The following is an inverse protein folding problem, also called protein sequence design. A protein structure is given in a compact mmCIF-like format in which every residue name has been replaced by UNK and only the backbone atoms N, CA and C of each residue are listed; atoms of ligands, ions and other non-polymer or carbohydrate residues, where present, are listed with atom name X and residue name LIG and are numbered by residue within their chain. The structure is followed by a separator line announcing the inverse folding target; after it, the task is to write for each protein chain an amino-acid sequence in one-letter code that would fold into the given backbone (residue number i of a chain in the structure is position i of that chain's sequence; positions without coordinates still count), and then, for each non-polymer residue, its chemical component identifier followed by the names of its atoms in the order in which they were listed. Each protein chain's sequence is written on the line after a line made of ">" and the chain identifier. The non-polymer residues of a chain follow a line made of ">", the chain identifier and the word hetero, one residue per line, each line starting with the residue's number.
data_IF_946414371707
#
_entry.id   IF_946414371707
#
_cell.length_a   1.000
_cell.length_b   1.000
_cell.length_c   1.000
_cell.angle_alpha   90.00
_cell.angle_beta   90.00
_cell.angle_gamma   90.00
#
_symmetry.space_group_name_H-M   'P 1'
#
loop_
_entity.id
_entity.type
_entity.pdbx_description
1 polymer ?
#
# COMPACT_ATOMS: atom_id res chain seq x y z
N UNK A 1 21.83 21.90 -27.94
CA UNK A 1 21.05 21.50 -27.39
C UNK A 1 21.75 21.43 -25.73
N UNK A 2 22.17 20.37 -25.51
CA UNK A 2 22.92 20.18 -24.19
C UNK A 2 23.29 21.17 -23.27
N UNK A 3 24.53 22.17 -23.74
CA UNK A 3 25.36 23.03 -23.51
C UNK A 3 24.46 24.45 -23.12
N UNK A 4 23.33 24.67 -24.73
CA UNK A 4 22.45 25.70 -23.72
C UNK A 4 21.76 25.71 -23.04
N UNK A 5 21.14 24.39 -23.02
CA UNK A 5 19.82 24.23 -21.90
C UNK A 5 20.72 23.96 -20.30
N UNK A 6 22.01 23.28 -20.17
CA UNK A 6 22.28 23.09 -19.13
C UNK A 6 23.33 24.74 -18.37
N UNK A 7 23.66 25.64 -19.75
CA UNK A 7 23.93 26.81 -19.39
C UNK A 7 22.66 27.83 -18.59
N UNK A 8 21.77 27.58 -19.39
CA UNK A 8 20.35 28.02 -18.92
C UNK A 8 19.74 27.89 -17.35
N UNK A 9 19.98 26.57 -16.80
CA UNK A 9 19.77 25.83 -15.39
C UNK A 9 20.96 27.08 -14.49
N UNK A 10 21.83 26.75 -15.11
CA UNK A 10 23.27 27.35 -14.10
C UNK A 10 22.88 28.95 -14.33
N UNK A 11 22.70 29.77 -15.00
CA UNK A 11 22.35 30.99 -15.03
C UNK A 11 20.83 31.43 -13.66
N UNK A 12 19.60 30.44 -14.29
CA UNK A 12 18.43 30.69 -13.37
C UNK A 12 18.72 30.25 -12.24
N UNK A 13 19.81 29.56 -11.59
CA UNK A 13 20.23 28.94 -10.21
C UNK A 13 21.08 29.66 -9.49
N UNK A 14 22.14 30.08 -9.79
CA UNK A 14 23.04 30.88 -9.44
C UNK A 14 22.52 32.47 -9.61
N UNK A 15 22.53 32.66 -10.84
CA UNK A 15 22.45 34.61 -11.29
C UNK A 15 21.05 35.17 -11.49
N UNK A 16 20.00 33.91 -11.29
CA UNK A 16 18.91 34.37 -11.59
C UNK A 16 18.23 34.69 -10.18
N UNK A 17 17.29 35.87 -10.11
CA UNK A 17 16.52 35.86 -8.96
C UNK A 17 15.90 35.01 -8.28
N UNK A 18 16.40 35.21 -6.96
CA UNK A 18 15.86 33.53 -6.06
C UNK A 18 14.22 33.98 -5.49
N UNK A 19 13.65 32.47 -6.24
CA UNK A 19 12.12 32.38 -5.86
C UNK A 19 11.87 31.61 -4.58
N UNK A 20 12.78 31.16 -3.73
CA UNK A 20 12.36 30.27 -2.63
C UNK A 20 12.11 30.68 -1.35
N UNK A 21 11.59 29.96 -0.12
CA UNK A 21 10.65 31.05 0.86
C UNK A 21 11.87 30.54 2.18
N UNK A 22 12.95 29.72 1.61
CA UNK A 22 13.96 29.66 2.74
C UNK A 22 15.34 30.67 2.15
N UNK A 23 16.15 30.95 3.68
CA UNK A 23 17.72 31.48 3.65
C UNK A 23 18.04 29.97 2.87
N UNK A 24 19.26 30.95 2.00
CA UNK A 24 20.69 29.96 1.41
C UNK A 24 21.70 30.01 2.73
N UNK A 25 21.78 28.44 2.80
CA UNK A 25 23.06 28.51 3.45
C UNK A 25 23.80 27.44 2.82
N UNK A 26 25.29 27.21 3.25
CA UNK A 26 26.16 26.28 2.54
C UNK A 26 25.91 25.05 2.95
N UNK A 27 26.60 24.16 2.09
CA UNK A 27 26.41 22.95 2.49
C UNK A 27 26.69 21.99 3.63
N UNK A 28 26.17 21.84 4.43
CA UNK A 28 27.05 20.54 5.26
C UNK A 28 28.32 20.18 5.03
N UNK A 29 29.22 19.90 6.10
CA UNK A 29 30.54 19.12 5.53
C UNK A 29 30.06 17.30 5.03
N UNK A 30 28.53 16.91 5.06
CA UNK A 30 28.37 15.52 5.10
C UNK A 30 28.21 15.43 3.92
N UNK A 31 27.41 16.82 3.50
CA UNK A 31 27.21 16.48 1.46
C UNK A 31 28.31 17.37 1.32
N UNK A 32 28.93 18.00 1.54
CA UNK A 32 29.99 18.97 0.63
C UNK A 32 31.05 17.94 0.52
N UNK A 33 31.62 17.15 0.93
CA UNK A 33 33.00 16.81 0.92
C UNK A 33 32.25 15.03 -0.18
N UNK A 34 31.45 14.25 -0.27
CA UNK A 34 30.57 13.73 -1.43
C UNK A 34 30.84 14.53 -2.75
N UNK A 35 30.03 15.73 -2.70
CA UNK A 35 30.39 16.22 -4.13
C UNK A 35 31.93 16.39 -4.36
N UNK A 36 32.61 16.94 -3.80
CA UNK A 36 34.03 17.54 -3.69
C UNK A 36 34.94 16.16 -4.62
N UNK A 37 34.62 14.92 -4.06
CA UNK A 37 35.22 13.63 -4.44
C UNK A 37 34.73 13.43 -5.32
N UNK A 38 33.80 13.73 -5.89
CA UNK A 38 33.06 13.26 -7.27
C UNK A 38 33.23 14.44 -8.23
N UNK A 39 32.98 15.54 -8.17
CA UNK A 39 34.24 16.74 -8.50
C UNK A 39 35.42 16.18 -9.52
N UNK A 40 36.25 15.96 -8.55
CA UNK A 40 37.58 15.26 -8.26
C UNK A 40 37.98 14.05 -9.26
N UNK A 41 36.70 13.31 -9.00
CA UNK A 41 36.92 11.71 -9.79
C UNK A 41 36.68 12.00 -10.94
N UNK A 42 35.40 13.23 -11.29
CA UNK A 42 34.84 13.15 -12.67
C UNK A 42 36.13 13.95 -13.96
N UNK A 43 37.09 14.59 -12.82
CA UNK A 43 38.30 15.63 -13.81
C UNK A 43 39.01 14.21 -13.82
N UNK A 44 39.75 13.59 -13.30
CA UNK A 44 40.43 12.69 -12.98
C UNK A 44 40.35 11.31 -14.03
N UNK A 45 38.94 11.01 -13.52
CA UNK A 45 38.53 9.98 -15.39
C UNK A 45 38.35 10.23 -16.30
N UNK A 46 38.61 12.01 -16.89
CA UNK A 46 38.88 12.36 -17.85
C UNK A 46 40.14 12.45 -18.52
N UNK A 47 41.12 12.65 -17.57
CA UNK A 47 42.06 13.33 -17.63
C UNK A 47 43.16 11.67 -17.68
N UNK A 48 42.69 10.71 -17.02
CA UNK A 48 43.89 9.37 -17.65
C UNK A 48 43.30 8.73 -18.87
N UNK A 49 41.86 8.89 -19.03
CA UNK A 49 41.59 8.57 -20.59
C UNK A 49 42.17 9.54 -21.66
N UNK A 50 42.43 10.67 -21.14
CA UNK A 50 43.21 11.34 -22.25
C UNK A 50 44.68 10.78 -21.97
N UNK A 51 45.32 10.31 -21.53
CA UNK A 51 46.77 9.86 -21.55
C UNK A 51 46.77 8.86 -21.74
N UNK A 52 45.22 8.17 -22.49
CA UNK A 52 45.44 6.79 -23.01
C UNK A 52 45.19 5.20 -21.95
N UNK A 53 45.06 5.79 -20.81
CA UNK A 53 44.66 4.46 -20.04
C UNK A 53 43.04 4.23 -20.10
N UNK A 54 42.63 3.30 -21.28
CA UNK A 54 41.93 2.62 -21.37
C UNK A 54 41.75 1.46 -20.93
N UNK A 55 42.32 0.66 -19.77
CA UNK A 55 41.96 -0.41 -19.04
C UNK A 55 40.62 -0.23 -18.42
N UNK A 56 39.89 0.71 -17.59
CA UNK A 56 38.77 0.07 -17.51
C UNK A 56 37.89 0.44 -18.84
N UNK A 57 37.95 1.12 -19.52
CA UNK A 57 37.01 1.08 -20.88
C UNK A 57 36.82 -0.22 -21.24
N UNK A 58 37.98 -0.96 -21.60
CA UNK A 58 38.66 -2.18 -22.72
C UNK A 58 37.66 -3.29 -21.88
N UNK A 59 38.09 -3.07 -20.25
CA UNK A 59 37.34 -4.09 -18.76
C UNK A 59 35.61 -4.04 -19.05
N UNK A 60 35.34 -3.16 -19.78
CA UNK A 60 33.74 -3.20 -19.31
C UNK A 60 33.22 -3.47 -20.77
N UNK A 61 33.96 -3.56 -21.74
CA UNK A 61 33.62 -3.59 -23.03
C UNK A 61 33.14 -5.19 -23.07
N UNK A 62 32.23 -5.40 -23.58
CA UNK A 62 31.63 -7.09 -23.73
C UNK A 62 32.37 -7.34 -25.22
N UNK A 63 33.35 -7.38 -25.51
CA UNK A 63 33.50 -7.98 -26.76
C UNK A 63 33.42 -8.98 -27.05
N UNK A 64 32.50 -9.86 -27.53
CA UNK A 64 32.22 -11.04 -28.10
C UNK A 64 32.63 -11.66 -29.60
N UNK A 65 33.94 -11.77 -29.52
CA UNK A 65 34.96 -12.67 -30.83
C UNK A 65 33.65 -12.79 -31.30
N UNK A 66 33.35 -12.48 -33.07
CA UNK A 66 33.09 -13.22 -34.03
C UNK A 66 31.43 -12.03 -34.11
N UNK A 67 31.10 -11.34 -33.46
CA UNK A 67 29.77 -10.46 -33.60
C UNK A 67 29.61 -8.76 -33.29
N UNK A 68 30.67 -8.42 -32.74
CA UNK A 68 30.96 -7.25 -32.33
C UNK A 68 31.72 -6.52 -33.70
N UNK A 69 32.74 -7.39 -34.24
CA UNK A 69 33.41 -6.54 -34.64
C UNK A 69 33.67 -6.24 -36.61
N UNK A 70 32.29 -6.89 -36.91
CA UNK A 70 32.01 -6.55 -38.43
C UNK A 70 30.80 -5.53 -38.73
N UNK A 71 30.40 -5.25 -37.35
CA UNK A 71 28.80 -4.40 -36.77
C UNK A 71 29.40 -2.52 -36.76
N UNK A 72 30.60 -2.88 -35.84
CA UNK A 72 31.36 -1.86 -34.80
C UNK A 72 32.53 -1.20 -35.84
N UNK A 73 32.07 -0.01 -37.24
CA UNK A 73 33.59 0.32 -37.48
C UNK A 73 34.19 1.17 -36.31
N UNK A 74 35.74 0.73 -35.64
CA UNK A 74 36.16 1.45 -35.12
C UNK A 74 36.40 2.73 -35.89
N UNK A 75 35.79 4.07 -35.79
CA UNK A 75 36.06 5.26 -36.04
C UNK A 75 37.26 6.42 -35.08
N UNK A 76 38.50 5.59 -35.67
CA UNK A 76 39.74 6.60 -35.45
C UNK A 76 39.22 8.09 -35.26
N UNK A 77 39.71 8.48 -33.90
CA UNK A 77 39.27 9.99 -33.49
C UNK A 77 39.95 10.77 -34.36
N UNK A 78 38.40 11.20 -34.70
CA UNK A 78 38.53 12.71 -36.03
C UNK A 78 38.63 13.53 -35.12
N UNK A 79 40.40 14.15 -35.22
CA UNK A 79 40.20 15.65 -34.68
C UNK A 79 39.40 16.77 -35.25
N UNK A 80 39.42 16.73 -36.42
CA UNK A 80 38.01 17.46 -37.38
C UNK A 80 36.78 17.67 -36.78
N UNK A 81 36.22 16.43 -36.19
CA UNK A 81 35.02 16.06 -35.37
C UNK A 81 34.63 16.51 -34.33
N UNK A 82 35.85 16.31 -33.91
CA UNK A 82 35.83 16.69 -32.11
C UNK A 82 36.01 18.39 -32.23
N UNK A 83 36.65 18.98 -33.06
CA UNK A 83 37.20 20.31 -33.46
C UNK A 83 35.45 21.13 -33.55
N UNK A 84 34.82 20.24 -34.51
CA UNK A 84 33.35 20.79 -34.57
C UNK A 84 32.29 20.68 -33.48
N UNK A 85 32.34 19.40 -33.13
CA UNK A 85 31.64 19.37 -32.04
C UNK A 85 32.05 20.08 -30.57
N UNK A 86 33.29 20.69 -30.55
CA UNK A 86 33.49 21.33 -29.50
C UNK A 86 33.02 22.66 -29.88
N UNK A 87 33.13 23.06 -31.20
CA UNK A 87 32.81 24.33 -31.95
C UNK A 87 31.02 24.92 -31.62
N UNK A 88 30.36 23.93 -31.87
CA UNK A 88 29.01 23.72 -31.57
C UNK A 88 28.78 23.79 -30.30
N UNK A 89 29.09 22.97 -29.50
CA UNK A 89 28.81 23.21 -27.99
C UNK A 89 29.35 24.49 -27.73
N UNK A 90 30.21 25.12 -27.41
CA UNK A 90 30.40 26.71 -27.34
C UNK A 90 29.98 27.81 -28.12
N UNK A 91 29.43 27.18 -29.29
CA UNK A 91 28.44 28.12 -30.07
C UNK A 91 27.24 27.68 -29.16
N UNK A 92 26.39 26.84 -29.05
CA UNK A 92 25.31 26.52 -27.86
C UNK A 92 25.36 27.39 -26.33
N UNK A 93 26.88 27.50 -25.57
CA UNK A 93 26.72 28.09 -24.67
C UNK A 93 27.20 29.87 -25.03
N UNK A 94 27.59 30.36 -25.76
CA UNK A 94 27.63 31.40 -26.25
C UNK A 94 26.41 32.23 -26.89
N UNK A 95 25.38 31.51 -26.98
CA UNK A 95 23.97 31.60 -27.91
C UNK A 95 23.31 31.73 -26.27
N UNK A 96 23.14 30.87 -25.84
CA UNK A 96 22.31 30.55 -24.32
C UNK A 96 22.82 31.47 -23.58
N UNK A 97 24.72 32.11 -23.02
CA UNK A 97 24.91 33.07 -22.11
C UNK A 97 24.52 34.70 -22.64
N UNK A 98 24.45 34.75 -23.93
CA UNK A 98 24.44 36.11 -24.62
C UNK A 98 22.80 36.34 -24.39
N UNK A 99 21.45 35.35 -24.52
CA UNK A 99 20.38 35.63 -24.53
C UNK A 99 20.11 35.74 -22.62
N UNK A 100 20.66 34.81 -21.95
CA UNK A 100 20.38 35.13 -20.26
C UNK A 100 21.76 36.07 -19.36
N UNK A 101 22.31 36.36 -19.75
CA UNK A 101 23.16 36.95 -19.10
C UNK A 101 23.79 38.46 -19.67
N UNK A 102 23.11 38.82 -21.19
CA UNK A 102 23.29 39.92 -21.92
C UNK A 102 21.85 40.40 -22.26
N UNK A 103 20.77 39.61 -22.24
CA UNK A 103 19.25 40.01 -22.54
C UNK A 103 19.08 39.65 -24.10
N UNK A 104 20.29 39.53 -24.78
CA UNK A 104 20.54 39.44 -26.36
C UNK A 104 19.70 38.48 -26.81
N UNK A 105 18.21 39.08 -27.38
CA UNK A 105 17.65 37.88 -27.92
C UNK A 105 16.14 38.35 -28.08
N UNK A 106 15.34 37.66 -29.11
CA UNK A 106 14.00 37.82 -29.35
C UNK A 106 13.57 37.32 -27.91
N UNK A 107 12.80 38.32 -27.16
CA UNK A 107 11.98 38.10 -26.12
C UNK A 107 10.82 37.67 -26.44
N UNK A 108 9.49 37.22 -26.03
CA UNK A 108 8.30 37.29 -26.28
C UNK A 108 7.74 36.53 -27.55
N UNK A 109 9.12 35.45 -28.56
CA UNK A 109 8.76 35.20 -29.75
C UNK A 109 7.86 34.07 -29.62
N UNK A 110 7.26 33.38 -28.79
CA UNK A 110 5.88 32.36 -28.16
C UNK A 110 4.68 32.89 -27.98
N UNK A 111 5.17 34.69 -27.59
CA UNK A 111 3.37 35.69 -27.28
C UNK A 111 3.21 36.04 -29.30
N UNK A 112 4.05 36.50 -29.52
CA UNK A 112 3.97 37.20 -30.70
C UNK A 112 3.67 35.89 -32.14
N UNK A 113 4.16 35.06 -32.26
CA UNK A 113 3.89 33.54 -33.31
C UNK A 113 2.97 32.38 -32.84
N UNK A 114 2.07 32.19 -33.32
CA UNK A 114 1.31 31.34 -33.11
C UNK A 114 2.12 29.75 -32.99
N UNK A 115 3.19 29.61 -34.32
CA UNK A 115 3.71 28.28 -34.60
C UNK A 115 4.99 28.34 -33.52
N UNK A 116 5.40 28.87 -33.21
CA UNK A 116 6.41 29.26 -31.56
C UNK A 116 5.50 29.22 -30.61
N UNK A 117 4.68 29.48 -30.32
CA UNK A 117 3.77 28.55 -29.10
C UNK A 117 3.48 27.62 -29.16
N UNK A 118 2.64 27.04 -30.31
CA UNK A 118 2.68 25.76 -30.20
C UNK A 118 3.72 24.79 -30.34
N UNK A 119 4.76 25.23 -30.93
CA UNK A 119 5.96 24.18 -30.61
C UNK A 119 7.23 24.45 -29.08
N UNK A 120 6.38 25.25 -28.30
CA UNK A 120 7.15 25.77 -26.81
C UNK A 120 6.49 24.68 -26.33
N UNK A 121 4.87 25.11 -25.78
CA UNK A 121 3.91 23.88 -25.57
C UNK A 121 3.90 22.68 -25.62
N UNK A 122 4.37 22.34 -26.73
CA UNK A 122 4.78 20.55 -27.25
C UNK A 122 5.91 20.08 -26.51
N UNK A 123 7.01 20.82 -26.45
CA UNK A 123 8.05 20.44 -25.22
C UNK A 123 7.92 21.07 -23.91
N UNK A 124 6.91 21.82 -23.64
CA UNK A 124 6.67 22.07 -22.13
C UNK A 124 5.98 20.67 -21.76
N UNK A 125 4.80 20.39 -22.67
CA UNK A 125 4.31 19.48 -22.11
C UNK A 125 4.95 18.10 -21.98
N UNK A 126 5.77 18.31 -22.28
CA UNK A 126 6.71 16.43 -22.34
C UNK A 126 6.64 15.85 -23.89
N UNK A 127 6.22 16.50 -24.60
CA UNK A 127 5.49 15.98 -26.18
C UNK A 127 4.20 15.11 -26.01
N UNK A 128 3.62 15.64 -24.93
CA UNK A 128 2.08 14.80 -24.65
C UNK A 128 2.35 13.61 -24.08
N UNK A 129 3.45 13.27 -24.32
CA UNK A 129 3.66 11.33 -23.58
C UNK A 129 3.09 11.50 -22.14
N UNK A 130 3.11 12.36 -21.45
CA UNK A 130 2.60 12.18 -20.18
C UNK A 130 0.79 11.98 -19.94
N UNK A 131 0.30 13.11 -21.23
CA UNK A 131 -1.16 12.57 -21.41
C UNK A 131 -1.46 11.32 -22.27
N UNK A 132 -0.68 11.05 -22.81
CA UNK A 132 -1.08 9.64 -24.20
C UNK A 132 -1.05 8.63 -22.47
N UNK A 133 0.06 8.64 -21.79
CA UNK A 133 0.12 7.58 -20.84
C UNK A 133 -1.34 7.60 -19.83
N UNK A 134 -1.17 8.73 -18.94
CA UNK A 134 -2.03 9.09 -17.84
C UNK A 134 -3.30 8.73 -18.60
N UNK A 135 -3.60 9.15 -19.41
CA UNK A 135 -5.07 9.67 -19.80
C UNK A 135 -5.28 8.23 -20.60
N UNK A 136 -4.64 8.13 -21.82
CA UNK A 136 -5.04 7.46 -22.42
C UNK A 136 -5.03 5.69 -22.44
N UNK A 137 -3.05 5.37 -21.61
CA UNK A 137 -3.27 4.34 -20.97
C UNK A 137 -4.07 3.81 -19.93
N UNK A 138 -3.70 4.41 -18.45
CA UNK A 138 -3.55 4.64 -17.42
C UNK A 138 -5.26 4.48 -17.11
N UNK A 139 -6.24 5.65 -17.39
CA UNK A 139 -7.33 6.07 -17.19
C UNK A 139 -8.50 5.18 -18.34
N UNK A 140 -7.80 4.60 -19.32
CA UNK A 140 -8.80 3.89 -19.92
C UNK A 140 -8.72 2.12 -19.67
N UNK A 141 -7.78 1.84 -18.76
CA UNK A 141 -7.61 0.34 -18.73
C UNK A 141 -7.72 0.08 -16.88
N UNK A 142 -6.83 0.92 -16.12
CA UNK A 142 -7.21 1.07 -14.62
C UNK A 142 -8.08 1.08 -14.28
N UNK A 143 -8.94 2.22 -14.45
CA UNK A 143 -10.63 2.92 -14.06
C UNK A 143 -11.64 2.03 -13.86
N UNK A 144 -12.14 1.23 -15.00
CA UNK A 144 -12.62 0.62 -15.60
C UNK A 144 -12.41 -1.10 -15.14
N UNK A 145 -11.64 -1.31 -14.39
CA UNK A 145 -10.76 -2.70 -13.93
C UNK A 145 -10.99 -2.27 -12.70
N UNK A 146 -10.63 -1.31 -11.96
CA UNK A 146 -10.69 -0.56 -10.66
C UNK A 146 -12.17 -0.43 -10.24
N UNK A 147 -12.65 -0.10 -10.87
CA UNK A 147 -14.45 -0.13 -11.06
C UNK A 147 -15.46 -1.34 -10.95
N UNK A 148 -14.54 -2.21 -11.76
CA UNK A 148 -15.25 -3.75 -11.82
C UNK A 148 -15.03 -5.08 -10.52
N UNK A 149 -13.82 -4.53 -9.83
CA UNK A 149 -13.24 -4.85 -8.47
C UNK A 149 -13.98 -4.09 -7.52
N UNK A 150 -14.07 -3.57 -7.72
CA UNK A 150 -14.98 -2.65 -6.25
C UNK A 150 -16.31 -2.89 -6.59
N UNK A 151 -17.17 -3.11 -7.55
CA UNK A 151 -18.23 -3.77 -7.24
C UNK A 151 -18.46 -5.23 -6.93
N UNK A 152 -17.25 -5.97 -7.83
CA UNK A 152 -17.49 -7.09 -6.94
C UNK A 152 -16.75 -7.61 -5.31
N UNK A 153 -16.37 -6.86 -5.02
CA UNK A 153 -16.14 -6.67 -3.53
C UNK A 153 -17.50 -6.72 -2.49
N UNK A 154 -18.07 -5.41 -3.28
CA UNK A 154 -19.44 -4.83 -2.41
C UNK A 154 -20.53 -5.65 -2.55
N UNK A 155 -20.46 -6.66 -4.11
CA UNK A 155 -21.46 -7.27 -3.72
C UNK A 155 -21.68 -9.13 -4.03
N UNK A 156 -20.56 -9.23 -4.15
CA UNK A 156 -20.38 -10.76 -4.49
C UNK A 156 -19.63 -11.21 -2.66
N UNK A 157 -18.46 -10.41 -2.25
CA UNK A 157 -17.82 -10.58 -1.40
C UNK A 157 -18.75 -10.66 -0.31
N UNK A 158 -19.28 -8.97 -0.06
CA UNK A 158 -20.01 -8.91 0.97
C UNK A 158 -20.75 -9.32 1.52
N UNK A 159 -22.42 -9.80 -0.43
CA UNK A 159 -23.23 -10.27 -0.50
C UNK A 159 -23.18 -11.57 0.56
N UNK A 160 -22.02 -12.29 -0.22
CA UNK A 160 -21.72 -13.77 0.54
C UNK A 160 -21.71 -13.81 2.25
N UNK A 161 -20.71 -12.90 2.98
CA UNK A 161 -20.28 -12.17 3.95
C UNK A 161 -21.96 -12.09 4.90
N UNK A 162 -22.56 -11.00 4.18
CA UNK A 162 -23.99 -10.95 4.84
C UNK A 162 -24.81 -12.21 4.82
N UNK A 163 -24.98 -12.89 3.93
CA UNK A 163 -25.62 -13.88 3.83
C UNK A 163 -25.37 -15.07 4.99
N UNK A 164 -23.98 -15.04 4.55
CA UNK A 164 -23.51 -16.15 5.77
C UNK A 164 -23.92 -15.98 7.51
N UNK A 165 -24.18 -14.12 7.58
CA UNK A 165 -23.96 -13.56 8.61
C UNK A 165 -25.88 -13.92 9.19
N UNK A 166 -26.45 -13.94 7.91
CA UNK A 166 -27.87 -13.54 7.88
C UNK A 166 -28.46 -15.25 8.69
N UNK A 167 -27.71 -16.26 8.15
CA UNK A 167 -28.11 -17.83 8.21
C UNK A 167 -27.33 -18.13 9.40
N UNK A 168 -26.26 -17.46 10.29
CA UNK A 168 -25.90 -17.98 11.42
C UNK A 168 -26.90 -17.48 12.46
N UNK A 169 -26.88 -16.30 12.02
CA UNK A 169 -28.35 -15.66 13.41
C UNK A 169 -28.87 -16.31 12.97
N UNK A 170 -30.18 -16.65 11.88
CA UNK A 170 -31.24 -17.50 11.79
C UNK A 170 -30.84 -19.00 12.87
N UNK A 171 -29.86 -19.59 12.65
CA UNK A 171 -29.53 -20.91 13.26
C UNK A 171 -29.67 -20.53 14.94
N UNK A 172 -28.86 -19.27 15.25
CA UNK A 172 -28.41 -18.84 16.74
C UNK A 172 -30.06 -18.40 17.42
N UNK A 173 -30.71 -17.86 16.63
CA UNK A 173 -32.13 -17.43 16.95
C UNK A 173 -33.23 -18.44 17.22
N UNK A 174 -33.00 -19.84 16.24
CA UNK A 174 -33.92 -20.90 16.60
C UNK A 174 -33.21 -21.29 17.78
N UNK A 175 -32.23 -21.79 18.12
CA UNK A 175 -31.22 -22.57 19.20
C UNK A 175 -31.57 -22.38 20.16
N UNK A 176 -31.76 -20.55 20.79
CA UNK A 176 -31.52 -19.58 22.06
C UNK A 176 -33.31 -20.00 22.06
N UNK A 177 -34.12 -19.61 21.34
CA UNK A 177 -35.77 -19.37 21.31
C UNK A 177 -36.40 -20.76 21.37
N UNK A 178 -35.87 -21.75 20.44
CA UNK A 178 -36.67 -23.28 20.50
C UNK A 178 -36.07 -24.24 21.47
N UNK A 179 -34.60 -24.35 21.29
CA UNK A 179 -33.58 -25.85 22.34
C UNK A 179 -33.81 -24.66 23.65
N UNK A 180 -33.16 -23.82 23.86
CA UNK A 180 -32.92 -23.23 25.33
C UNK A 180 -34.06 -23.14 26.27
N UNK A 181 -34.85 -21.58 25.40
CA UNK A 181 -36.19 -21.77 26.34
C UNK A 181 -37.19 -22.28 26.36
N UNK A 182 -37.51 -22.93 25.58
CA UNK A 182 -38.75 -24.00 25.70
C UNK A 182 -38.02 -25.25 25.98
N UNK A 183 -37.06 -26.28 25.37
CA UNK A 183 -36.71 -27.62 25.98
C UNK A 183 -36.17 -27.46 27.51
N UNK A 184 -34.90 -26.97 27.06
CA UNK A 184 -33.82 -27.13 28.59
C UNK A 184 -34.24 -26.28 29.21
N UNK A 185 -35.18 -24.98 29.42
CA UNK A 185 -35.44 -24.11 30.75
C UNK A 185 -36.88 -25.01 31.00
N UNK A 186 -37.57 -24.86 29.71
CA UNK A 186 -38.63 -25.91 30.22
C UNK A 186 -38.94 -27.24 31.22
N UNK A 187 -37.78 -27.78 30.55
CA UNK A 187 -37.55 -28.94 31.35
C UNK A 187 -36.90 -28.77 32.91
N UNK A 188 -36.34 -28.15 33.08
CA UNK A 188 -35.88 -27.45 34.27
C UNK A 188 -36.83 -27.19 35.06
N UNK A 189 -37.65 -25.91 34.21
CA UNK A 189 -38.45 -25.31 35.23
C UNK A 189 -39.35 -26.47 35.44
N UNK A 190 -39.70 -27.48 34.78
CA UNK A 190 -40.76 -28.47 35.24
C UNK A 190 -40.57 -29.60 36.32
N UNK A 191 -39.18 -29.86 36.17
CA UNK A 191 -38.09 -30.86 37.25
C UNK A 191 -38.72 -30.26 38.60
N UNK A 192 -38.24 -28.50 38.71
CA UNK A 192 -38.72 -27.67 39.55
C UNK A 192 -40.28 -27.78 40.22
N UNK A 193 -40.74 -27.17 39.05
CA UNK A 193 -42.10 -27.65 40.04
C UNK A 193 -42.89 -28.69 40.53
N UNK A 194 -42.24 -30.29 39.69
CA UNK A 194 -42.81 -31.26 40.44
C UNK A 194 -42.35 -31.43 41.42
N UNK A 195 -40.90 -30.95 41.80
CA UNK A 195 -40.65 -31.14 43.16
C UNK A 195 -40.74 -30.19 44.47
N UNK A 196 -41.36 -28.76 43.95
CA UNK A 196 -42.10 -27.78 44.88
C UNK A 196 -43.22 -28.83 45.35
N UNK A 197 -44.08 -28.59 43.86
CA UNK A 197 -45.45 -29.30 44.40
C UNK A 197 -45.55 -30.84 45.41
N UNK A 198 -44.42 -31.63 45.62
CA UNK A 198 -44.06 -33.23 45.86
C UNK A 198 -44.13 -32.58 47.46
N UNK A 199 -43.32 -31.61 47.58
CA UNK A 199 -42.73 -31.00 48.78
C UNK A 199 -43.50 -30.34 49.30
N UNK A 200 -44.42 -29.68 48.62
CA UNK A 200 -46.25 -28.97 49.33
C UNK A 200 -47.06 -30.08 49.68
N UNK A 201 -46.99 -31.23 48.70
CA UNK A 201 -47.87 -32.26 49.40
C UNK A 201 -47.59 -32.95 50.72
N UNK A 202 -46.54 -33.19 50.85
CA UNK A 202 -45.43 -34.06 52.18
C UNK A 202 -45.08 -33.02 53.19
N UNK A 203 -45.36 -31.72 53.02
CA UNK A 203 -45.82 -30.71 54.24
C UNK A 203 -47.28 -31.07 55.18
N UNK A 204 -47.92 -31.26 54.38
CA UNK A 204 -49.39 -31.74 54.94
C UNK A 204 -49.27 -32.76 55.71
N UNK A 205 -48.29 -33.74 55.75
CA UNK A 205 -47.68 -34.50 56.38
C UNK A 205 -47.43 -34.33 57.91
N UNK A 206 -47.38 -33.39 57.91
CA UNK A 206 -46.35 -32.61 59.23
C UNK A 206 -47.20 -31.84 59.46
N UNK A 207 -48.73 -32.32 60.50
CA UNK A 207 -49.33 -31.10 61.35
C UNK A 207 -49.38 -30.58 62.46
N UNK A 208 -47.87 -31.30 63.45
CA UNK A 208 -47.43 -30.54 64.36
C UNK A 208 -48.17 -31.53 65.70
N UNK A 209 -49.16 -32.24 65.29
CA UNK A 209 -49.69 -32.76 66.09
C UNK A 209 -49.39 -34.56 66.85
N UNK A 210 -48.93 -33.95 67.77
CA UNK A 210 -47.87 -35.39 68.72
C UNK A 210 -48.99 -36.41 68.94
N UNK A 211 -49.71 -36.86 69.10
CA UNK A 211 -50.51 -38.00 69.08
C UNK A 211 -50.47 -38.25 67.45
N UNK A 212 -50.78 -37.71 66.46
CA UNK A 212 -50.41 -38.31 65.09
C UNK A 212 -48.87 -39.25 65.18
N UNK A 213 -48.31 -38.48 64.85
CA UNK A 213 -46.87 -38.70 64.97
C UNK A 213 -47.18 -40.58 65.81
N UNK A 214 -47.48 -40.28 66.94
CA UNK A 214 -47.42 -41.71 67.80
C UNK A 214 -47.93 -42.57 67.79
N UNK A 215 -49.72 -42.65 67.17
CA UNK A 215 -50.27 -43.37 66.15
C UNK A 215 -49.62 -43.89 64.70
N UNK A 216 -48.90 -43.33 64.00
CA UNK A 216 -48.15 -43.44 63.27
C UNK A 216 -46.95 -44.78 63.62
N UNK A 217 -46.28 -44.06 64.60
CA UNK A 217 -45.10 -44.97 65.44
C UNK A 217 -45.38 -46.35 65.83
N UNK A 218 -46.31 -46.20 66.67
CA UNK A 218 -47.14 -47.38 67.24
C UNK A 218 -47.43 -48.16 66.24
N UNK A 219 -48.39 -47.72 65.49
CA UNK A 219 -49.04 -48.77 63.80
C UNK A 219 -47.79 -49.33 63.06
N UNK A 220 -46.79 -48.52 63.11
CA UNK A 220 -45.53 -49.04 61.88
C UNK A 220 -45.03 -50.17 62.59
N UNK A 221 -44.08 -49.95 64.20
CA UNK A 221 -43.93 -50.87 65.04
C UNK A 221 -45.36 -52.12 64.96
N UNK A 222 -46.24 -52.41 65.18
CA UNK A 222 -47.24 -52.49 65.58
C UNK A 222 -46.94 -53.90 63.50
N UNK A 223 -47.14 -53.25 62.89
CA UNK A 223 -46.98 -54.02 61.68
C UNK A 223 -45.75 -54.66 61.20
N UNK A 224 -44.52 -53.54 61.62
CA UNK A 224 -43.12 -54.61 61.58
C UNK A 224 -43.09 -55.87 62.25
N UNK A 225 -43.57 -55.56 63.67
CA UNK A 225 -43.20 -56.77 64.74
C UNK A 225 -44.51 -58.12 64.16
N UNK A 226 -45.68 -57.66 63.57
CA UNK A 226 -46.22 -58.39 62.56
C UNK A 226 -45.62 -59.17 61.42
N UNK A 227 -45.22 -58.29 61.09
CA UNK A 227 -44.27 -59.17 59.61
C UNK A 227 -43.09 -59.81 60.04
N UNK A 228 -42.51 -59.77 61.45
CA UNK A 228 -41.43 -60.04 61.92
C UNK A 228 -41.87 -61.31 62.29
N UNK A 229 -43.05 -61.27 63.02
CA UNK A 229 -43.69 -62.64 63.47
C UNK A 229 -44.03 -63.85 62.37
N UNK A 230 -44.34 -63.23 61.17
CA UNK A 230 -44.78 -63.99 59.98
C UNK A 230 -43.48 -64.61 59.29
N UNK A 231 -42.64 -64.07 59.39
CA UNK A 231 -41.55 -64.35 58.62
C UNK A 231 -40.64 -65.04 59.50
N UNK A 232 -40.33 -65.20 60.87
CA UNK A 232 -39.73 -65.85 61.65
C UNK A 232 -40.78 -67.31 62.46
N UNK A 233 -41.68 -67.49 61.71
CA UNK A 233 -42.90 -68.90 62.03
C UNK A 233 -43.02 -69.48 60.80
#
# INVERSE_FOLDING_TARGET
>A
MTAAYMTRACYLIFWGEYRGEGHPHEAPPSMAWPLRILAVGSIGAGWLSAFGFHGFPNWVSFDVEGVTREVIHEYAFSVPLAAISLAVALIGIGVAAGYYFRNLGPHGLTRRNGPARAGYRFLEEKYYLDKIYIDGVIRSIQYPIARGMYWFDQHVIDGFVNGVAFVSGKVAGFVYNVIDQKVVDGAVNGAGFTAEESGGILRYIQTGRVQQYAAVLFGAAGLFALILVLTTA
#
